data_IF_968334163427
#
_entry.id   IF_968334163427
#
_cell.length_a   1.000
_cell.length_b   1.000
_cell.length_c   1.000
_cell.angle_alpha   90.00
_cell.angle_beta   90.00
_cell.angle_gamma   90.00
#
_symmetry.space_group_name_H-M   'P 1'
#
loop_
_entity.id
_entity.type
_entity.pdbx_description
1 polymer ?
#
# COMPACT_ATOMS: atom_id res chain seq x y z
N UNK A 1 21.86 11.02 21.93
CA UNK A 1 22.48 11.74 21.10
C UNK A 1 20.90 11.69 19.89
N UNK A 2 20.23 13.83 20.08
CA UNK A 2 19.57 13.92 19.07
C UNK A 2 19.64 13.78 18.44
N UNK A 3 18.42 12.92 17.46
CA UNK A 3 18.84 13.00 15.43
C UNK A 3 18.48 14.64 15.48
N UNK A 4 18.87 15.74 14.94
CA UNK A 4 18.33 16.79 13.84
C UNK A 4 17.31 16.06 12.96
N UNK A 5 16.19 16.32 12.47
CA UNK A 5 15.68 15.96 11.89
C UNK A 5 15.24 17.06 10.90
N UNK A 6 16.21 17.48 9.64
CA UNK A 6 15.95 18.52 8.58
C UNK A 6 14.43 18.47 8.29
N UNK A 7 13.66 19.22 8.48
CA UNK A 7 12.12 18.99 7.97
C UNK A 7 12.37 19.86 6.45
N UNK A 8 11.73 18.98 5.19
CA UNK A 8 11.79 19.77 4.31
C UNK A 8 11.07 21.08 4.31
N UNK A 9 11.06 21.97 3.32
CA UNK A 9 10.14 23.17 3.40
C UNK A 9 9.82 22.18 2.21
N UNK A 10 8.16 22.55 2.31
CA UNK A 10 7.30 22.30 1.27
C UNK A 10 6.51 23.45 0.83
N UNK A 11 6.73 23.38 -0.75
CA UNK A 11 6.26 24.28 -1.75
C UNK A 11 4.81 24.09 -1.22
N UNK A 12 4.10 25.78 -1.15
CA UNK A 12 2.62 25.34 -1.01
C UNK A 12 2.01 24.89 -1.92
N UNK A 13 2.49 24.77 -3.03
CA UNK A 13 1.48 24.11 -4.03
C UNK A 13 1.47 22.53 -4.16
N UNK A 14 2.54 22.05 -3.94
CA UNK A 14 2.77 20.70 -3.02
C UNK A 14 1.79 20.48 -1.42
N UNK A 15 1.18 21.12 -0.75
CA UNK A 15 0.59 21.24 0.43
C UNK A 15 -0.60 20.86 0.36
N UNK A 16 -1.23 20.34 -0.74
CA UNK A 16 -2.72 19.57 -0.73
C UNK A 16 -2.56 17.83 -1.23
N UNK A 17 -1.81 17.48 -1.86
CA UNK A 17 -1.09 16.75 -1.78
C UNK A 17 -0.39 16.04 -0.98
N UNK A 18 0.50 16.60 -0.11
CA UNK A 18 1.43 16.56 1.16
C UNK A 18 -0.15 15.79 2.21
N UNK A 19 -1.03 16.50 2.07
CA UNK A 19 -2.50 15.97 3.54
C UNK A 19 -2.84 15.02 2.59
N UNK A 20 -3.34 14.98 1.56
CA UNK A 20 -3.53 13.67 0.75
C UNK A 20 -2.81 12.46 1.30
N UNK A 21 -1.56 12.30 1.01
CA UNK A 21 -0.84 11.31 1.44
C UNK A 21 -0.78 11.21 3.12
N UNK A 22 -0.54 12.33 3.42
CA UNK A 22 -0.91 12.08 5.51
C UNK A 22 -2.09 11.46 5.89
N UNK A 23 -3.10 12.10 5.21
CA UNK A 23 -4.65 11.50 5.46
C UNK A 23 -4.58 10.09 5.10
N UNK A 24 -4.01 9.77 3.81
CA UNK A 24 -3.74 8.23 3.44
C UNK A 24 -2.84 7.41 4.95
N UNK A 25 -2.12 7.36 4.68
CA UNK A 25 -0.94 7.39 5.92
C UNK A 25 -1.85 7.11 7.35
N UNK A 26 -2.64 8.00 7.68
CA UNK A 26 -3.42 7.82 9.05
C UNK A 26 -4.22 6.82 8.62
N UNK A 27 -4.92 6.67 7.77
CA UNK A 27 -5.90 5.53 7.80
C UNK A 27 -5.50 4.73 7.51
N UNK A 28 -3.94 3.55 7.55
CA UNK A 28 -3.55 2.66 7.16
C UNK A 28 -3.29 2.15 8.90
N UNK A 29 -3.46 0.29 9.31
CA UNK A 29 -3.41 -0.04 9.83
C UNK A 29 -1.93 0.18 10.63
N UNK A 30 -1.71 -0.31 11.48
CA UNK A 30 0.12 -0.28 12.52
C UNK A 30 0.39 -1.25 11.28
N UNK A 31 -0.17 -2.49 11.12
CA UNK A 31 0.74 -3.75 10.31
C UNK A 31 1.37 -2.83 8.84
N UNK A 32 0.04 -2.47 8.32
CA UNK A 32 0.33 -1.85 6.92
C UNK A 32 1.41 -0.39 6.73
N UNK A 33 1.36 0.42 8.10
CA UNK A 33 2.20 1.59 8.08
C UNK A 33 3.98 0.50 8.38
N UNK A 34 4.08 -0.27 9.34
CA UNK A 34 5.33 -1.07 9.49
C UNK A 34 5.97 -1.46 7.79
N UNK A 35 5.13 -2.29 6.76
CA UNK A 35 4.92 -2.72 5.38
C UNK A 35 5.85 -1.43 5.06
N UNK A 36 4.67 -0.17 5.04
CA UNK A 36 5.63 0.93 3.68
C UNK A 36 6.73 1.36 4.28
N UNK A 37 7.08 1.60 5.50
CA UNK A 37 8.23 1.66 5.74
C UNK A 37 9.38 0.55 6.29
N UNK A 38 9.09 -0.46 6.00
CA UNK A 38 10.08 -1.48 5.34
C UNK A 38 10.30 -1.83 4.36
N UNK A 39 9.67 -1.15 3.17
CA UNK A 39 10.07 -1.28 1.94
C UNK A 39 10.87 -0.05 1.55
N UNK A 40 10.00 1.72 2.32
CA UNK A 40 11.29 2.90 1.84
C UNK A 40 12.82 2.21 2.39
N UNK A 41 12.91 1.71 3.66
CA UNK A 41 13.92 1.66 4.06
C UNK A 41 14.96 0.45 3.40
N UNK A 42 14.34 -0.94 2.56
CA UNK A 42 15.00 -1.54 2.03
C UNK A 42 15.61 -0.62 0.28
N UNK A 43 14.44 -0.10 -0.07
CA UNK A 43 15.22 1.12 -1.04
C UNK A 43 15.98 1.81 -1.03
N UNK A 44 15.90 2.66 0.08
CA UNK A 44 17.05 3.36 0.77
C UNK A 44 18.12 2.89 0.90
N UNK A 45 18.19 1.40 1.40
CA UNK A 45 19.58 0.95 1.49
C UNK A 45 19.97 0.28 0.83
N UNK A 46 19.33 -0.11 -0.37
CA UNK A 46 19.66 -0.25 -1.62
C UNK A 46 20.46 0.81 -2.94
N UNK A 47 19.83 1.95 -2.53
CA UNK A 47 20.28 3.49 -2.80
C UNK A 47 21.96 3.54 -2.37
N UNK A 48 21.93 3.75 -1.01
CA UNK A 48 22.71 3.37 -0.12
C UNK A 48 23.94 2.47 -1.01
N UNK A 49 23.69 1.50 -1.02
CA UNK A 49 24.89 0.53 -1.93
C UNK A 49 25.42 1.00 -3.05
N UNK A 50 24.33 1.19 -3.99
CA UNK A 50 24.27 1.31 -5.68
C UNK A 50 24.58 2.38 -6.38
N UNK A 51 23.71 3.49 -5.73
CA UNK A 51 23.38 4.66 -6.20
C UNK A 51 22.18 4.71 -7.07
N UNK A 52 21.69 3.54 -7.25
CA UNK A 52 20.57 3.05 -8.39
C UNK A 52 19.53 3.91 -8.07
N UNK A 53 19.06 5.20 -8.64
CA UNK A 53 17.84 6.29 -8.35
C UNK A 53 16.38 5.31 -8.80
N UNK A 54 16.17 4.34 -10.14
CA UNK A 54 15.26 3.65 -10.46
C UNK A 54 14.53 3.10 -9.35
N UNK A 55 15.39 2.54 -8.23
CA UNK A 55 14.35 1.96 -7.25
C UNK A 55 13.57 3.03 -5.97
N UNK A 56 14.47 4.00 -6.31
CA UNK A 56 13.67 5.97 -5.50
C UNK A 56 12.56 5.66 -6.21
N UNK A 57 12.85 6.04 -7.71
CA UNK A 57 11.85 6.70 -8.20
C UNK A 57 10.54 5.57 -8.80
N UNK A 58 10.62 4.12 -8.86
CA UNK A 58 9.69 3.29 -8.93
C UNK A 58 9.03 3.03 -7.30
N UNK A 59 9.39 3.13 -6.06
CA UNK A 59 8.83 3.01 -5.16
C UNK A 59 8.15 4.54 -4.68
N UNK A 60 8.73 5.81 -5.35
CA UNK A 60 7.73 7.23 -5.10
C UNK A 60 6.18 7.33 -6.44
N UNK A 61 6.46 6.50 -7.52
CA UNK A 61 5.33 6.31 -8.00
C UNK A 61 4.84 5.69 -6.99
N UNK A 62 5.13 3.78 -6.71
CA UNK A 62 4.32 2.99 -6.09
C UNK A 62 3.50 3.41 -4.56
N UNK A 63 3.68 4.86 -4.07
CA UNK A 63 3.61 5.94 -3.14
C UNK A 63 2.28 6.63 -3.65
N UNK A 64 2.34 7.50 -4.68
CA UNK A 64 1.65 8.11 -5.63
C UNK A 64 0.56 7.37 -5.94
N UNK A 65 0.34 6.16 -6.59
CA UNK A 65 -0.76 5.35 -7.02
C UNK A 65 -1.13 5.19 -5.83
N UNK A 66 -0.65 4.55 -4.67
CA UNK A 66 -1.58 4.04 -3.65
C UNK A 66 -2.36 5.47 -3.07
N UNK A 67 -1.65 6.75 -3.34
CA UNK A 67 -2.29 7.97 -2.76
C UNK A 67 -3.94 8.19 -3.84
N UNK A 68 -3.43 8.31 -4.66
CA UNK A 68 -4.24 8.62 -5.81
C UNK A 68 -5.54 7.65 -6.14
N UNK A 69 -5.25 6.25 -5.43
CA UNK A 69 -6.26 5.00 -5.31
C UNK A 69 -7.38 5.02 -4.28
N UNK A 70 -6.54 5.16 -3.16
CA UNK A 70 -7.33 5.52 -1.99
C UNK A 70 -7.77 6.81 -1.60
N UNK A 71 -7.39 7.94 -2.05
CA UNK A 71 -7.86 9.30 -2.37
C UNK A 71 -9.78 9.30 -3.02
N UNK A 72 -9.46 8.33 -3.39
CA UNK A 72 -10.17 8.26 -5.23
C UNK A 72 -11.35 6.94 -4.69
N UNK A 73 -10.47 6.08 -3.95
CA UNK A 73 -11.84 4.95 -3.34
C UNK A 73 -11.53 4.30 -1.89
N UNK A 74 -12.61 3.99 -1.59
CA UNK A 74 -12.20 3.02 -0.30
C UNK A 74 -11.69 1.51 -0.55
N UNK A 75 -11.10 1.37 -0.85
CA UNK A 75 -10.49 0.05 -1.85
C UNK A 75 -9.88 -0.68 -0.74
N UNK A 76 -9.33 -0.30 0.30
CA UNK A 76 -8.42 -0.78 1.20
C UNK A 76 -8.87 -1.35 2.18
N UNK A 77 -10.37 -0.84 2.57
CA UNK A 77 -11.35 -1.14 3.28
C UNK A 77 -11.82 -2.21 2.54
N UNK A 78 -12.59 -2.42 1.41
CA UNK A 78 -12.73 -3.38 0.70
C UNK A 78 -11.34 -4.80 1.10
N UNK A 79 -10.47 -4.52 0.40
CA UNK A 79 -9.83 -5.73 0.66
C UNK A 79 -9.43 -6.08 2.10
N UNK A 80 -9.34 -5.56 3.14
CA UNK A 80 -9.57 -5.93 4.20
C UNK A 80 -10.86 -6.77 4.82
N UNK A 81 -11.44 -6.02 4.25
CA UNK A 81 -13.20 -7.08 4.66
C UNK A 81 -12.83 -8.05 3.75
N UNK A 82 -12.58 -8.68 2.86
CA UNK A 82 -12.37 -9.13 1.79
C UNK A 82 -11.35 -10.32 2.26
N UNK A 83 -10.10 -9.79 3.15
CA UNK A 83 -9.20 -10.80 3.28
C UNK A 83 -9.84 -11.42 4.86
N UNK A 84 -10.80 -10.49 5.53
CA UNK A 84 -11.23 -10.94 7.13
C UNK A 84 -12.77 -11.95 6.95
N UNK A 85 -13.28 -12.05 5.89
CA UNK A 85 -14.12 -12.78 5.19
C UNK A 85 -13.72 -14.30 5.81
N UNK A 86 -14.47 -14.82 6.53
CA UNK A 86 -14.28 -16.25 6.46
C UNK A 86 -14.09 -16.98 4.93
N UNK A 87 -12.83 -17.88 4.37
CA UNK A 87 -12.97 -18.22 3.31
C UNK A 87 -14.02 -19.02 2.90
N UNK A 88 -15.13 -18.51 1.79
CA UNK A 88 -15.72 -19.51 1.12
C UNK A 88 -15.36 -21.24 1.45
N UNK A 89 -16.68 -21.73 2.53
CA UNK A 89 -16.59 -22.92 2.76
C UNK A 89 -15.89 -23.33 1.30
N UNK A 90 -14.70 -24.77 1.75
CA UNK A 90 -14.80 -25.65 0.57
C UNK A 90 -15.36 -26.45 0.38
N UNK A 91 -15.92 -27.17 -0.39
CA UNK A 91 -16.39 -28.40 -1.46
C UNK A 91 -18.00 -27.25 -1.77
N UNK A 92 -17.73 -27.20 -3.03
CA UNK A 92 -18.00 -27.46 -4.39
C UNK A 92 -17.40 -27.11 -4.91
N UNK A 93 -16.83 -28.92 -5.55
CA UNK A 93 -15.92 -29.24 -6.51
C UNK A 93 -16.53 -28.77 -7.93
N UNK A 94 -15.57 -28.42 -9.02
CA UNK A 94 -16.16 -28.23 -10.17
C UNK A 94 -16.71 -30.01 -10.73
N UNK A 95 -16.47 -30.92 -10.15
CA UNK A 95 -16.65 -32.22 -10.18
C UNK A 95 -17.69 -32.66 -9.98
N UNK A 96 -18.61 -32.12 -8.75
CA UNK A 96 -19.69 -31.87 -8.37
C UNK A 96 -21.03 -31.23 -8.91
N UNK A 97 -20.69 -29.85 -9.88
CA UNK A 97 -21.35 -28.96 -10.11
C UNK A 97 -21.47 -30.16 -12.00
N UNK A 98 -20.86 -30.45 -12.84
CA UNK A 98 -21.41 -31.36 -13.53
C UNK A 98 -22.02 -32.64 -13.29
N UNK A 99 -21.78 -33.16 -12.57
CA UNK A 99 -23.27 -34.37 -12.05
C UNK A 99 -24.52 -34.10 -11.45
N UNK A 100 -24.84 -32.44 -11.24
CA UNK A 100 -25.90 -31.99 -11.23
C UNK A 100 -26.55 -31.21 -12.97
N UNK A 101 -25.80 -31.27 -13.89
CA UNK A 101 -26.24 -30.94 -15.21
C UNK A 101 -26.84 -32.42 -15.94
N UNK A 102 -26.59 -33.48 -15.50
CA UNK A 102 -26.73 -35.04 -15.71
C UNK A 102 -28.21 -35.56 -15.34
N UNK A 103 -29.04 -34.41 -14.28
CA UNK A 103 -29.83 -35.10 -14.17
C UNK A 103 -31.09 -34.13 -14.59
#
# INVERSE_FOLDING_TARGET
MAVEYTRPVVPAEDEQVIAQAMAVWDALTPGEQREVFRSLAQVVTRYGRTKDVDALTRFAESVDGMVRLESTTDLRRAIRETRGAPGKPAEVSFADMARQLEE
#
